data_IF_515501749469
#
_entry.id   IF_515501749469
#
_cell.length_a   1.000
_cell.length_b   1.000
_cell.length_c   1.000
_cell.angle_alpha   90.00
_cell.angle_beta   90.00
_cell.angle_gamma   90.00
#
_symmetry.space_group_name_H-M   'P 1'
#
loop_
_entity.id
_entity.type
_entity.pdbx_description
1 polymer ?
#
# COMPACT_ATOMS: atom_id res chain seq x y z
N UNK A 1 16.22 18.77 6.96
CA UNK A 1 14.84 17.77 6.50
C UNK A 1 14.30 18.11 5.70
N UNK A 2 13.77 19.28 5.68
CA UNK A 2 12.92 19.83 4.49
C UNK A 2 13.56 20.09 3.07
N UNK A 3 14.72 20.47 2.88
CA UNK A 3 14.54 20.22 1.56
C UNK A 3 15.13 19.03 0.78
N UNK A 4 15.57 18.07 1.77
CA UNK A 4 15.96 16.83 1.08
C UNK A 4 14.51 16.06 1.47
N UNK A 5 13.12 16.34 2.01
CA UNK A 5 12.27 15.55 1.62
C UNK A 5 11.22 16.50 0.08
N UNK A 6 12.14 17.51 0.06
CA UNK A 6 11.51 17.68 -1.52
C UNK A 6 12.21 17.41 -1.92
N UNK A 7 13.73 17.10 -2.86
CA UNK A 7 14.16 16.57 -3.37
C UNK A 7 13.28 15.42 -3.27
N UNK A 8 13.75 14.70 -2.95
CA UNK A 8 13.34 12.98 -2.42
C UNK A 8 12.09 12.83 -3.12
N UNK A 9 11.25 14.04 -2.75
CA UNK A 9 9.45 13.80 -3.31
C UNK A 9 9.07 14.42 -4.90
N UNK A 10 10.25 15.28 -5.17
CA UNK A 10 10.57 15.86 -6.74
C UNK A 10 10.57 14.69 -7.60
N UNK A 11 9.43 15.78 -9.03
CA UNK A 11 9.13 14.66 -10.05
C UNK A 11 10.16 13.88 -10.65
N UNK A 12 11.12 14.33 -10.60
CA UNK A 12 12.67 14.13 -11.35
C UNK A 12 12.79 12.79 -10.37
N UNK A 13 13.07 13.01 -9.33
CA UNK A 13 13.10 11.53 -8.58
C UNK A 13 12.48 10.62 -8.35
N UNK A 14 11.17 11.02 -8.40
CA UNK A 14 10.05 9.78 -8.28
C UNK A 14 10.46 9.25 -9.55
N UNK A 15 10.35 9.58 -10.66
CA UNK A 15 10.70 9.39 -12.33
C UNK A 15 11.97 7.80 -11.88
N UNK A 16 13.06 8.28 -11.44
CA UNK A 16 14.10 7.77 -11.58
C UNK A 16 13.95 6.25 -10.92
N UNK A 17 13.21 6.67 -9.32
CA UNK A 17 12.96 5.76 -8.19
C UNK A 17 12.13 4.87 -9.66
N UNK A 18 11.20 5.13 -10.21
CA UNK A 18 10.12 4.10 -10.54
C UNK A 18 11.00 3.51 -11.76
N UNK A 19 11.72 4.21 -12.70
CA UNK A 19 12.78 3.54 -13.65
C UNK A 19 13.82 2.83 -13.51
N UNK A 20 14.12 3.58 -12.61
CA UNK A 20 15.82 2.63 -12.12
C UNK A 20 15.67 1.41 -10.84
N UNK A 21 14.47 1.95 -9.80
CA UNK A 21 14.05 1.06 -8.60
C UNK A 21 13.69 0.26 -8.71
N UNK A 22 13.08 -0.59 -10.05
CA UNK A 22 12.57 -1.81 -10.29
C UNK A 22 10.76 -1.63 -10.39
N UNK A 23 10.55 -0.06 -10.77
CA UNK A 23 8.89 -0.18 -11.64
C UNK A 23 8.24 0.51 -10.31
N UNK A 24 8.62 0.75 -9.06
CA UNK A 24 7.77 1.32 -8.02
C UNK A 24 7.00 2.34 -8.66
N UNK A 25 5.55 1.97 -7.94
CA UNK A 25 4.33 2.67 -8.03
C UNK A 25 4.30 4.33 -7.75
N UNK A 26 4.70 5.34 -8.78
CA UNK A 26 5.05 6.74 -8.24
C UNK A 26 3.52 6.96 -7.30
N UNK A 27 3.92 8.20 -6.65
CA UNK A 27 3.32 8.72 -5.50
C UNK A 27 2.14 10.06 -6.40
N UNK A 28 3.14 10.84 -7.54
CA UNK A 28 2.80 11.55 -8.39
C UNK A 28 2.27 11.33 -9.75
N UNK A 29 1.13 11.86 -9.66
CA UNK A 29 0.24 11.78 -11.21
C UNK A 29 1.43 12.21 -12.34
N UNK A 30 2.02 12.93 -12.36
CA UNK A 30 2.95 13.98 -13.63
C UNK A 30 4.22 12.63 -14.12
N UNK A 31 4.10 11.46 -12.82
CA UNK A 31 5.38 10.32 -13.48
C UNK A 31 5.08 9.70 -14.07
N UNK A 32 3.15 9.18 -14.07
CA UNK A 32 2.63 8.05 -15.08
C UNK A 32 2.88 8.36 -16.52
N UNK A 33 3.33 9.70 -16.82
CA UNK A 33 3.10 10.69 -18.15
C UNK A 33 4.28 10.97 -18.54
N UNK A 34 5.38 10.52 -17.58
CA UNK A 34 6.84 10.51 -17.90
C UNK A 34 7.41 9.69 -19.33
N UNK A 35 8.08 10.54 -20.38
CA UNK A 35 8.59 9.62 -21.25
C UNK A 35 9.17 8.52 -21.10
N UNK A 36 10.28 8.53 -19.47
CA UNK A 36 11.44 7.91 -19.16
C UNK A 36 10.31 6.68 -18.81
N UNK A 37 9.12 6.85 -18.50
CA UNK A 37 8.20 5.76 -17.62
C UNK A 37 7.91 5.40 -18.70
N UNK A 38 7.47 5.83 -19.62
CA UNK A 38 6.60 5.13 -20.76
C UNK A 38 7.45 4.72 -21.31
N UNK A 39 8.61 4.74 -21.91
CA UNK A 39 9.97 3.82 -22.62
C UNK A 39 10.14 2.71 -21.54
N UNK A 40 10.20 2.58 -20.59
CA UNK A 40 10.34 1.42 -19.55
C UNK A 40 9.01 0.46 -19.45
N UNK A 41 8.35 0.78 -20.04
CA UNK A 41 7.19 -0.07 -20.49
C UNK A 41 6.84 -0.98 -21.18
N UNK A 42 8.02 -2.04 -20.99
CA UNK A 42 8.20 -3.09 -21.93
C UNK A 42 8.36 -4.29 -21.37
N UNK A 43 8.31 -5.60 -21.61
CA UNK A 43 8.16 -6.87 -21.25
C UNK A 43 9.80 -6.75 -20.81
N UNK A 44 10.00 -7.42 -19.21
CA UNK A 44 11.56 -7.63 -18.44
C UNK A 44 11.06 -7.45 -17.37
N UNK A 45 12.07 -7.76 -16.32
CA UNK A 45 12.01 -7.42 -15.07
C UNK A 45 12.57 -5.80 -14.79
N UNK A 46 11.91 -5.24 -13.80
CA UNK A 46 12.17 -3.55 -12.95
C UNK A 46 11.68 -3.30 -14.07
N UNK A 47 10.34 -3.17 -14.68
CA UNK A 47 9.57 -2.63 -16.02
C UNK A 47 8.49 -1.99 -15.35
N UNK A 48 8.10 -1.11 -16.02
CA UNK A 48 6.92 0.49 -15.10
C UNK A 48 5.20 -0.69 -16.01
N UNK A 49 5.51 -1.53 -16.96
CA UNK A 49 4.01 -2.18 -17.23
C UNK A 49 3.26 -1.87 -16.12
N UNK A 50 3.27 -2.96 -15.27
CA UNK A 50 1.98 -2.79 -13.80
C UNK A 50 1.19 -1.44 -13.83
N UNK A 51 1.61 -0.54 -14.16
CA UNK A 51 1.43 1.11 -13.74
C UNK A 51 0.73 1.72 -13.98
N UNK A 52 -0.25 1.10 -15.51
CA UNK A 52 -1.64 1.51 -15.65
C UNK A 52 -2.41 0.90 -14.98
N UNK A 53 -2.52 -0.32 -14.80
CA UNK A 53 -3.08 -1.33 -13.27
C UNK A 53 -3.26 -0.55 -12.02
N UNK A 54 -1.76 -0.07 -11.78
CA UNK A 54 -1.54 1.01 -10.57
C UNK A 54 -2.43 2.33 -10.36
N UNK A 55 -2.78 2.70 -11.38
CA UNK A 55 -2.96 3.97 -11.52
C UNK A 55 -4.66 4.36 -11.67
N UNK A 56 -5.09 2.48 -12.25
CA UNK A 56 -6.47 2.75 -12.37
C UNK A 56 -7.24 2.21 -11.01
N UNK A 57 -6.06 1.32 -10.47
CA UNK A 57 -6.90 1.03 -8.88
C UNK A 57 -6.79 2.14 -7.95
N UNK A 58 -5.83 3.10 -8.09
CA UNK A 58 -5.74 4.01 -7.23
C UNK A 58 -7.14 5.17 -7.56
N UNK A 59 -7.28 5.12 -8.94
CA UNK A 59 -8.29 6.08 -9.31
C UNK A 59 -9.79 5.57 -8.41
N UNK A 60 -10.10 3.93 -8.93
CA UNK A 60 -11.79 3.41 -8.45
C UNK A 60 -11.69 2.49 -7.34
N UNK A 61 -10.46 2.13 -6.92
CA UNK A 61 -10.40 1.01 -6.03
C UNK A 61 -10.06 1.59 -4.43
N UNK A 62 -8.67 2.44 -4.35
CA UNK A 62 -8.37 2.24 -2.94
C UNK A 62 -8.82 3.31 -2.37
N UNK A 63 -9.07 2.72 -0.94
CA UNK A 63 -9.38 3.26 0.41
C UNK A 63 -8.39 3.84 1.05
N UNK A 64 -8.51 5.05 1.98
CA UNK A 64 -7.98 5.25 2.89
C UNK A 64 -7.48 4.66 3.77
N UNK A 65 -6.22 4.15 4.73
CA UNK A 65 -5.89 3.77 5.90
C UNK A 65 -6.43 4.72 6.76
N UNK A 66 -7.14 3.90 7.84
CA UNK A 66 -7.35 4.68 9.17
C UNK A 66 -6.33 5.89 10.02
N UNK A 67 -6.78 7.08 10.23
CA UNK A 67 -5.49 7.87 10.74
C UNK A 67 -5.98 7.83 12.22
N UNK A 68 -5.73 6.74 13.00
CA UNK A 68 -5.81 6.96 14.54
C UNK A 68 -4.65 6.28 15.13
N UNK A 69 -4.30 6.94 15.97
CA UNK A 69 -3.03 6.80 17.05
C UNK A 69 -2.91 4.80 17.20
N UNK A 70 -4.22 4.34 17.48
CA UNK A 70 -4.11 2.86 17.60
C UNK A 70 -4.17 2.04 16.08
N UNK A 71 -4.13 2.52 15.30
CA UNK A 71 -4.11 2.16 13.56
C UNK A 71 -2.72 1.21 13.47
N UNK A 72 -1.35 1.20 13.70
CA UNK A 72 -0.19 0.88 14.01
C UNK A 72 -0.55 -0.44 14.59
N UNK A 73 -0.78 -0.42 15.73
CA UNK A 73 -1.59 -2.25 16.65
C UNK A 73 -2.20 -2.76 15.61
N UNK A 74 -3.59 -1.78 15.42
CA UNK A 74 -4.57 -3.00 14.58
C UNK A 74 -4.06 -3.38 13.09
N UNK A 75 -3.10 -2.69 12.60
CA UNK A 75 -3.17 -3.19 11.09
C UNK A 75 -1.74 -3.97 10.75
N UNK A 76 -0.94 -4.36 11.92
CA UNK A 76 -0.27 -4.79 12.29
C UNK A 76 0.11 -6.19 13.13
N UNK A 77 -0.48 -5.96 14.40
CA UNK A 77 -0.71 -6.53 15.35
C UNK A 77 -1.90 -7.87 15.70
N UNK A 78 -2.87 -6.92 15.30
CA UNK A 78 -4.27 -7.30 15.65
C UNK A 78 -5.21 -7.96 14.65
N UNK A 79 -5.36 -7.24 13.50
CA UNK A 79 -6.17 -7.91 12.50
C UNK A 79 -5.32 -9.02 12.00
N UNK A 80 -4.22 -8.84 11.33
CA UNK A 80 -2.97 -9.74 10.60
C UNK A 80 -2.83 -11.29 11.37
N UNK A 81 -2.60 -11.38 12.52
CA UNK A 81 -2.15 -12.07 13.41
C UNK A 81 -3.93 -13.02 13.52
N UNK A 82 -4.92 -12.86 13.86
CA UNK A 82 -6.11 -13.32 14.11
C UNK A 82 -6.29 -13.74 12.31
N UNK A 83 -6.38 -13.24 11.41
CA UNK A 83 -6.71 -13.26 9.85
C UNK A 83 -5.81 -14.96 9.92
N UNK A 84 -4.35 -14.69 10.06
CA UNK A 84 -3.44 -15.69 9.90
C UNK A 84 -4.02 -16.58 10.93
N UNK A 85 -4.17 -16.64 12.13
CA UNK A 85 -4.71 -17.74 12.93
C UNK A 85 -5.99 -18.69 12.20
N UNK A 86 -6.75 -17.48 11.53
CA UNK A 86 -8.04 -18.18 10.55
C UNK A 86 -7.64 -19.14 9.63
N UNK A 87 -6.63 -18.61 8.69
CA UNK A 87 -6.35 -19.66 7.88
C UNK A 87 -5.12 -20.56 8.09
N UNK A 88 -4.92 -20.73 9.37
CA UNK A 88 -3.98 -21.79 9.90
C UNK A 88 -4.85 -22.92 10.26
N UNK A 89 -6.57 -22.58 10.49
CA UNK A 89 -7.46 -23.37 10.81
C UNK A 89 -7.86 -23.40 12.13
N UNK A 90 -7.52 -22.10 12.98
CA UNK A 90 -7.23 -22.36 14.31
C UNK A 90 -8.84 -21.66 14.72
N UNK A 91 -9.82 -20.82 13.91
CA UNK A 91 -11.07 -20.47 13.75
C UNK A 91 -11.98 -21.95 13.17
N UNK A 92 -13.36 -21.87 14.03
CA UNK A 92 -14.35 -22.91 12.90
C UNK A 92 -15.06 -22.33 11.68
N UNK A 93 -14.66 -20.83 11.87
CA UNK A 93 -15.80 -20.36 10.66
C UNK A 93 -14.57 -18.78 10.22
N UNK A 94 -14.82 -18.81 9.21
CA UNK A 94 -14.88 -16.87 9.20
C UNK A 94 -15.53 -16.20 10.06
N UNK A 95 -16.70 -16.23 10.41
CA UNK A 95 -17.34 -15.50 11.22
C UNK A 95 -17.13 -14.97 12.30
N UNK A 96 -16.78 -16.15 13.09
CA UNK A 96 -15.91 -16.39 14.47
C UNK A 96 -14.69 -15.50 14.58
N UNK A 97 -14.20 -15.47 13.07
CA UNK A 97 -12.64 -14.49 13.11
C UNK A 97 -12.85 -13.47 12.88
N UNK A 98 -13.81 -13.10 11.93
CA UNK A 98 -13.99 -11.62 12.13
C UNK A 98 -14.79 -11.51 13.54
N UNK A 99 -15.86 -11.97 14.03
CA UNK A 99 -15.94 -11.49 15.13
C UNK A 99 -14.83 -11.05 16.55
N UNK A 100 -14.15 -12.21 16.49
CA UNK A 100 -13.25 -12.04 17.60
C UNK A 100 -12.23 -10.77 16.88
N UNK A 101 -11.69 -10.22 16.04
CA UNK A 101 -11.25 -8.87 15.88
C UNK A 101 -11.73 -7.66 15.25
N UNK A 102 -13.44 -8.44 15.47
CA UNK A 102 -14.07 -6.75 15.84
C UNK A 102 -13.49 -6.71 17.73
N UNK A 103 -14.03 -7.59 18.35
CA UNK A 103 -13.64 -7.66 20.20
C UNK A 103 -12.68 -7.15 20.52
N UNK A 104 -11.36 -7.37 19.27
CA UNK A 104 -10.22 -7.09 19.89
C UNK A 104 -9.70 -5.51 19.61
N UNK A 105 -10.83 -5.55 18.53
CA UNK A 105 -10.49 -3.98 17.55
C UNK A 105 -11.32 -2.73 18.68
N UNK A 106 -12.28 -2.90 19.09
CA UNK A 106 -13.57 -2.22 19.97
C UNK A 106 -12.80 -2.36 21.47
N UNK A 107 -11.97 -3.35 21.93
CA UNK A 107 -11.42 -3.18 23.24
C UNK A 107 -9.94 -1.65 22.75
N UNK A 108 -9.42 -2.29 21.89
CA UNK A 108 -7.98 -0.91 21.49
C UNK A 108 -8.81 0.62 21.34
N UNK A 109 -9.35 0.32 20.26
CA UNK A 109 -10.20 1.86 20.36
C UNK A 109 -11.20 2.57 21.62
N UNK A 110 -11.58 1.98 22.30
CA UNK A 110 -12.27 2.37 23.82
C UNK A 110 -11.60 2.64 24.62
N UNK A 111 -9.80 2.73 24.75
CA UNK A 111 -8.90 2.76 25.53
C UNK A 111 -8.51 4.33 25.67
#
# INVERSE_FOLDING_TARGET
>A
AWIFMQWATSADTQVLITTLGGGTGPTRNSVYDDPRVLANNRVGPGTTRHLGVVRESIAQDMGSEPDLPEWAELSNDTIPVRLGQYFAGQFASAQEAMDDIAKAADAIVKA
#
